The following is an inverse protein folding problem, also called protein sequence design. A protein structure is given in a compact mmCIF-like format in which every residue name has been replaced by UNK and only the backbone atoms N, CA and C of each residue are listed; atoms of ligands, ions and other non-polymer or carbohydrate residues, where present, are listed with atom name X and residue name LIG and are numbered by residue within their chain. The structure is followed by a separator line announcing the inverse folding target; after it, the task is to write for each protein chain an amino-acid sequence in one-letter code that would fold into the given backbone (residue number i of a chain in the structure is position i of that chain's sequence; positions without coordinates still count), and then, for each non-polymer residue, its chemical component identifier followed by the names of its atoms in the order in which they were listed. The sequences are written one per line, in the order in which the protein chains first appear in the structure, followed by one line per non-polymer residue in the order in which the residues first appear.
data_IF_064679641980
#
_entry.id   IF_064679641980
#
_cell.length_a   1.000
_cell.length_b   1.000
_cell.length_c   1.000
_cell.angle_alpha   90.00
_cell.angle_beta   90.00
_cell.angle_gamma   90.00
#
_symmetry.space_group_name_H-M   'P 1'
#
loop_
_entity.id
_entity.type
_entity.pdbx_description
1 polymer ?
#
# COMPACT_ATOMS: atom_id res chain seq x y z
N UNK A 1 45.28 -53.06 45.93
CA UNK A 1 44.94 -53.89 44.14
C UNK A 1 43.71 -54.41 44.21
N UNK A 2 42.53 -54.21 43.23
CA UNK A 2 41.34 -54.87 42.68
C UNK A 2 40.14 -54.81 43.83
N UNK A 3 39.39 -54.38 43.53
CA UNK A 3 38.05 -54.51 42.47
C UNK A 3 37.73 -56.25 43.33
N UNK A 4 36.57 -56.25 43.63
CA UNK A 4 35.21 -55.11 43.54
C UNK A 4 33.75 -55.83 44.68
N UNK A 5 32.53 -55.62 44.68
CA UNK A 5 31.79 -54.09 43.93
C UNK A 5 31.25 -54.12 45.22
N UNK A 6 29.96 -52.82 44.58
CA UNK A 6 28.65 -52.28 45.16
C UNK A 6 27.46 -52.51 44.43
N UNK A 7 26.39 -52.61 44.50
CA UNK A 7 25.33 -52.50 43.91
C UNK A 7 24.88 -51.11 44.10
N UNK A 8 24.06 -50.19 42.82
CA UNK A 8 23.89 -49.03 43.26
C UNK A 8 22.38 -48.91 43.60
N UNK A 9 22.13 -48.25 45.23
CA UNK A 9 21.05 -47.43 45.35
C UNK A 9 19.67 -47.15 44.65
N UNK A 10 18.43 -47.05 44.54
CA UNK A 10 17.66 -46.27 44.18
C UNK A 10 17.55 -44.96 44.64
N UNK A 11 17.94 -44.30 44.32
CA UNK A 11 17.69 -42.80 43.83
C UNK A 11 16.06 -42.15 43.66
N UNK A 12 14.96 -42.29 44.98
CA UNK A 12 13.71 -41.85 44.88
C UNK A 12 13.83 -40.15 44.17
N UNK A 13 13.46 -39.68 43.30
CA UNK A 13 13.15 -38.70 42.22
C UNK A 13 11.34 -37.77 42.88
N UNK A 14 12.01 -37.14 43.90
CA UNK A 14 10.97 -36.41 44.28
C UNK A 14 10.90 -35.49 43.05
N UNK A 15 9.76 -35.64 42.23
CA UNK A 15 9.37 -34.58 41.35
C UNK A 15 8.76 -33.30 41.65
N UNK A 16 9.26 -31.96 42.00
CA UNK A 16 8.42 -30.75 42.02
C UNK A 16 8.00 -29.81 40.93
N UNK A 17 6.58 -30.39 40.71
CA UNK A 17 5.22 -29.61 40.11
C UNK A 17 5.18 -28.37 40.59
N UNK A 18 6.95 -27.26 39.83
CA UNK A 18 6.18 -26.00 39.64
C UNK A 18 5.54 -25.34 38.68
N UNK A 19 4.10 -25.32 39.09
CA UNK A 19 2.77 -25.04 38.47
C UNK A 19 3.32 -23.32 38.01
N UNK A 20 4.05 -23.09 36.97
CA UNK A 20 3.58 -21.76 37.12
C UNK A 20 2.45 -21.53 36.21
N UNK A 21 1.49 -20.81 36.57
CA UNK A 21 0.80 -20.27 36.00
C UNK A 21 1.33 -18.83 35.98
N UNK A 22 1.20 -18.84 34.44
CA UNK A 22 1.49 -18.11 33.68
C UNK A 22 0.45 -16.95 33.18
N UNK A 23 -0.01 -16.35 34.02
CA UNK A 23 -1.09 -15.22 34.40
C UNK A 23 -1.19 -15.08 32.86
N UNK A 24 -2.23 -15.11 31.60
CA UNK A 24 -2.28 -14.32 30.64
C UNK A 24 -2.92 -12.88 31.06
N UNK A 25 -1.65 -11.85 31.09
CA UNK A 25 -2.03 -10.38 31.03
C UNK A 25 -3.10 -10.28 30.35
N UNK A 26 -4.21 -10.05 30.24
CA UNK A 26 -5.38 -9.15 29.67
C UNK A 26 -4.67 -7.81 29.08
N UNK A 27 -4.63 -8.31 27.25
CA UNK A 27 -4.33 -7.57 26.70
C UNK A 27 -4.99 -6.07 26.87
N UNK A 28 -4.10 -5.24 27.55
CA UNK A 28 -4.54 -3.46 27.67
C UNK A 28 -5.04 -3.10 26.88
N UNK A 29 -5.78 -2.69 26.40
CA UNK A 29 -6.72 -1.47 25.59
C UNK A 29 -5.62 -0.46 25.30
N UNK A 30 -4.71 -0.77 24.16
CA UNK A 30 -4.06 0.28 23.45
C UNK A 30 -4.60 1.97 23.57
N UNK A 31 -4.33 3.09 24.09
CA UNK A 31 -4.56 3.85 23.70
C UNK A 31 -3.28 4.97 23.83
N UNK A 32 -3.70 6.37 23.06
CA UNK A 32 -2.46 7.19 23.08
C UNK A 32 -2.57 7.78 24.61
N UNK A 33 -1.13 8.10 24.93
CA UNK A 33 -1.03 9.28 25.95
C UNK A 33 -2.05 10.38 26.20
N UNK A 34 -2.10 10.75 27.29
CA UNK A 34 -3.05 12.26 27.29
C UNK A 34 -2.35 13.19 26.66
N UNK A 35 -1.19 13.25 26.70
CA UNK A 35 -0.54 14.43 26.14
C UNK A 35 -0.89 14.26 24.40
N UNK A 36 -0.51 12.78 23.59
CA UNK A 36 -1.20 12.04 22.19
C UNK A 36 -2.39 12.21 22.21
N UNK A 37 -3.73 12.37 22.89
CA UNK A 37 -4.63 12.33 22.43
C UNK A 37 -4.96 13.93 22.47
N UNK A 38 -4.59 14.93 23.78
CA UNK A 38 -4.28 15.98 22.83
C UNK A 38 -3.85 16.77 21.15
N UNK A 39 -2.72 16.34 21.41
CA UNK A 39 -1.84 16.42 19.73
C UNK A 39 -2.88 15.65 18.67
N UNK A 40 -3.03 14.68 18.78
CA UNK A 40 -3.89 14.03 18.07
C UNK A 40 -5.30 14.97 17.37
N UNK A 41 -5.97 15.29 18.48
CA UNK A 41 -7.36 15.79 18.18
C UNK A 41 -7.34 17.46 17.21
N UNK A 42 -6.21 17.78 18.00
CA UNK A 42 -5.45 19.07 17.29
C UNK A 42 -5.05 19.15 16.30
N UNK A 43 -4.48 18.15 15.52
CA UNK A 43 -4.14 17.92 14.31
C UNK A 43 -5.41 17.46 13.85
N UNK A 44 -5.97 16.33 14.00
CA UNK A 44 -7.11 15.81 13.04
C UNK A 44 -8.27 17.77 12.67
N UNK A 45 -8.12 18.15 13.99
CA UNK A 45 -9.14 19.62 13.62
C UNK A 45 -8.44 20.63 12.71
N UNK A 46 -7.48 20.76 12.65
CA UNK A 46 -6.37 21.78 11.39
C UNK A 46 -6.51 21.08 10.52
N UNK A 47 -6.03 19.65 10.05
CA UNK A 47 -5.23 19.26 9.19
C UNK A 47 -6.13 18.36 8.42
N UNK A 48 -7.23 17.70 9.33
CA UNK A 48 -7.65 16.83 7.98
C UNK A 48 -8.40 17.20 7.24
N UNK A 49 -8.88 16.08 6.24
CA UNK A 49 -9.44 16.47 4.99
C UNK A 49 -11.23 16.05 5.40
N UNK A 50 -11.81 16.20 6.28
CA UNK A 50 -13.18 15.81 6.38
C UNK A 50 -13.35 16.45 7.97
N UNK A 51 -12.47 17.67 8.38
CA UNK A 51 -12.12 18.01 9.42
C UNK A 51 -13.52 18.72 10.22
N UNK A 52 -14.49 19.27 8.93
CA UNK A 52 -15.91 19.20 9.20
C UNK A 52 -16.86 18.46 9.60
N UNK A 53 -16.64 16.87 9.92
CA UNK A 53 -17.69 16.10 9.64
C UNK A 53 -17.42 15.58 11.41
N UNK A 54 -16.49 16.42 11.79
CA UNK A 54 -16.27 16.35 13.81
C UNK A 54 -16.76 17.28 14.45
N UNK A 55 -17.81 17.29 15.41
CA UNK A 55 -18.03 18.26 16.16
C UNK A 55 -16.93 18.27 17.60
N UNK A 56 -15.61 19.08 17.01
CA UNK A 56 -14.70 18.61 17.94
C UNK A 56 -14.95 19.82 19.51
N UNK A 57 -15.93 20.48 19.68
CA UNK A 57 -15.99 20.77 21.16
C UNK A 57 -16.64 19.59 21.63
N UNK A 58 -17.71 19.14 20.77
CA UNK A 58 -18.34 17.95 22.13
C UNK A 58 -17.56 16.62 21.56
N UNK A 59 -16.63 16.58 20.64
CA UNK A 59 -15.43 14.95 20.73
C UNK A 59 -14.42 15.97 22.32
N UNK A 60 -14.13 16.35 22.31
CA UNK A 60 -13.57 17.11 23.57
C UNK A 60 -13.87 16.60 24.70
N UNK A 61 -15.33 17.50 25.07
CA UNK A 61 -16.01 17.01 25.73
C UNK A 61 -16.13 15.38 26.32
N UNK A 62 -16.74 14.46 25.23
CA UNK A 62 -16.63 13.23 25.53
C UNK A 62 -15.47 12.60 25.60
N UNK A 63 -14.39 13.05 24.89
CA UNK A 63 -13.28 12.35 25.48
C UNK A 63 -12.57 12.76 26.85
N UNK A 64 -12.98 13.92 27.51
CA UNK A 64 -12.40 14.28 29.10
C UNK A 64 -13.50 13.35 29.48
N UNK A 65 -15.19 13.15 29.88
CA UNK A 65 -15.74 12.40 30.23
C UNK A 65 -15.51 10.84 30.20
N UNK A 66 -14.73 10.35 28.77
CA UNK A 66 -13.80 9.07 29.24
C UNK A 66 -12.68 8.85 29.71
N UNK A 67 -12.31 9.69 30.41
CA UNK A 67 -10.80 9.28 30.62
C UNK A 67 -10.95 8.53 32.00
N UNK A 68 -10.21 7.73 32.54
CA UNK A 68 -10.26 6.34 33.35
C UNK A 68 -11.08 5.31 32.97
N UNK A 69 -11.46 5.03 31.32
CA UNK A 69 -12.16 4.19 31.03
C UNK A 69 -11.41 4.22 29.54
N UNK A 70 -10.25 3.16 29.36
CA UNK A 70 -9.58 3.16 27.70
C UNK A 70 -10.36 2.38 26.74
N UNK A 71 -11.76 1.94 26.82
CA UNK A 71 -12.47 1.36 26.22
C UNK A 71 -13.47 2.80 25.82
N UNK A 72 -13.90 3.39 26.17
CA UNK A 72 -14.53 4.78 25.81
C UNK A 72 -13.42 5.73 25.23
N UNK A 73 -12.18 5.75 26.37
CA UNK A 73 -10.96 6.74 24.90
C UNK A 73 -11.13 6.18 23.62
N UNK A 74 -10.79 5.00 23.41
CA UNK A 74 -10.59 4.23 22.06
C UNK A 74 -11.25 4.41 21.90
N UNK A 75 -12.96 4.79 21.67
CA UNK A 75 -13.94 4.33 20.78
C UNK A 75 -13.93 5.97 20.50
N UNK A 76 -13.81 7.02 21.33
CA UNK A 76 -14.24 8.28 21.09
C UNK A 76 -13.01 8.87 20.00
N UNK A 77 -11.72 8.51 20.17
CA UNK A 77 -10.80 8.68 19.28
C UNK A 77 -10.80 7.76 17.93
N UNK A 78 -10.62 6.69 18.09
CA UNK A 78 -11.43 5.72 16.70
C UNK A 78 -13.05 6.85 15.84
N UNK A 79 -13.78 7.10 16.51
CA UNK A 79 -14.97 7.79 15.78
C UNK A 79 -14.07 9.36 14.96
N UNK A 80 -13.43 9.82 16.14
CA UNK A 80 -12.78 11.29 15.57
C UNK A 80 -11.79 10.71 14.52
N UNK A 81 -10.87 9.97 14.51
CA UNK A 81 -10.11 10.10 13.60
C UNK A 81 -11.04 9.07 11.90
N UNK A 82 -11.77 8.13 12.31
CA UNK A 82 -12.42 7.77 11.24
C UNK A 82 -13.40 8.50 10.48
N UNK A 83 -14.57 9.45 11.20
CA UNK A 83 -14.90 10.83 10.63
C UNK A 83 -14.72 12.25 10.05
N UNK A 84 -13.02 11.89 10.57
CA UNK A 84 -12.57 13.29 9.66
C UNK A 84 -11.56 12.60 8.69
N UNK A 85 -11.32 11.16 8.65
CA UNK A 85 -10.54 10.72 7.45
C UNK A 85 -11.49 10.37 6.31
N UNK A 86 -12.44 9.90 6.51
CA UNK A 86 -13.64 9.10 5.95
C UNK A 86 -13.15 8.05 5.87
N UNK A 87 -12.57 7.11 6.81
CA UNK A 87 -11.92 5.69 7.01
C UNK A 87 -10.71 5.28 6.94
N UNK A 88 -10.05 6.36 6.46
CA UNK A 88 -8.66 6.14 5.53
C UNK A 88 -7.68 6.54 6.85
N UNK A 89 -7.82 7.49 7.88
CA UNK A 89 -7.09 7.44 8.89
C UNK A 89 -7.10 6.60 9.59
N UNK A 90 -6.14 6.19 10.78
CA UNK A 90 -5.75 5.42 12.09
C UNK A 90 -4.95 6.22 12.89
N UNK A 91 -4.44 5.48 14.31
CA UNK A 91 -3.45 5.62 15.38
C UNK A 91 -3.11 4.07 15.18
N UNK A 92 -1.55 4.08 15.90
CA UNK A 92 -1.14 3.54 15.67
C UNK A 92 0.17 2.96 16.75
N UNK A 93 0.43 2.20 17.89
CA UNK A 93 1.67 2.21 18.93
C UNK A 93 2.60 1.69 17.89
N UNK A 94 4.21 2.32 18.29
CA UNK A 94 4.94 1.67 17.81
C UNK A 94 5.05 -0.24 17.25
N UNK A 95 4.81 -0.91 18.24
CA UNK A 95 4.34 -2.36 17.74
C UNK A 95 3.31 -2.47 16.99
N UNK A 96 1.75 -2.12 16.72
CA UNK A 96 1.12 -1.93 15.67
C UNK A 96 1.80 -1.66 14.31
N UNK A 97 2.90 -0.43 14.49
CA UNK A 97 3.59 -0.13 12.95
C UNK A 97 4.01 -1.30 12.64
N UNK A 98 5.04 -2.05 13.45
CA UNK A 98 5.83 -2.72 12.80
C UNK A 98 5.11 -4.34 12.15
N UNK A 99 4.23 -4.75 13.36
CA UNK A 99 2.82 -5.98 12.83
C UNK A 99 2.52 -5.46 11.40
N UNK A 100 2.25 -4.11 11.25
CA UNK A 100 1.85 -3.76 9.90
C UNK A 100 2.80 -4.01 8.42
N UNK A 101 4.22 -4.17 8.54
CA UNK A 101 5.05 -4.54 8.20
C UNK A 101 5.24 -5.75 7.55
N UNK A 102 4.99 -6.36 8.87
CA UNK A 102 4.58 -7.96 8.58
C UNK A 102 3.44 -8.91 7.80
N UNK A 103 2.19 -7.79 8.25
CA UNK A 103 0.95 -7.88 7.54
C UNK A 103 1.65 -7.53 6.14
N UNK A 104 2.38 -6.59 5.67
CA UNK A 104 2.32 -6.44 3.94
C UNK A 104 2.71 -7.88 3.56
N UNK A 105 4.11 -8.37 4.49
CA UNK A 105 4.95 -9.41 3.09
C UNK A 105 4.04 -10.44 3.35
N UNK A 106 2.96 -10.98 4.36
CA UNK A 106 2.20 -12.28 4.58
C UNK A 106 0.93 -11.58 3.16
N UNK A 107 0.49 -10.60 3.34
CA UNK A 107 -0.95 -10.21 1.96
C UNK A 107 0.04 -10.48 0.95
N UNK A 108 1.48 -9.75 0.69
CA UNK A 108 2.30 -10.19 -0.41
C UNK A 108 2.71 -11.84 -0.93
N UNK A 109 2.85 -12.35 0.35
CA UNK A 109 3.62 -13.55 -0.31
C UNK A 109 1.99 -14.28 -0.73
N UNK A 110 0.73 -13.67 -0.52
CA UNK A 110 -0.09 -14.54 -0.94
C UNK A 110 -0.61 -13.80 -2.38
N UNK A 111 -0.71 -12.95 -2.34
CA UNK A 111 -0.72 -12.24 -3.72
C UNK A 111 -0.13 -12.84 -4.96
N UNK A 112 1.78 -13.04 -4.42
CA UNK A 112 2.37 -13.90 -5.50
C UNK A 112 2.48 -15.16 -5.40
N UNK A 113 1.76 -16.22 -4.86
CA UNK A 113 1.29 -17.24 -5.12
C UNK A 113 0.12 -17.80 -5.68
N UNK A 114 -0.80 -16.68 -5.62
CA UNK A 114 -2.18 -16.36 -6.55
C UNK A 114 -1.69 -16.30 -7.61
N UNK A 115 -0.71 -14.71 -7.62
CA UNK A 115 0.04 -14.64 -9.61
C UNK A 115 0.59 -15.25 -10.20
N UNK A 116 1.38 -16.79 -9.41
CA UNK A 116 2.04 -17.35 -10.21
C UNK A 116 1.63 -18.58 -10.53
N UNK A 117 0.18 -19.13 -9.48
CA UNK A 117 -1.09 -19.81 -10.53
C UNK A 117 -1.41 -19.44 -11.62
N UNK A 118 -1.75 -18.56 -11.42
CA UNK A 118 -2.35 -17.61 -12.55
C UNK A 118 -1.68 -17.47 -13.66
N UNK A 119 0.00 -17.45 -13.51
CA UNK A 119 1.31 -17.50 -14.64
C UNK A 119 1.15 -19.00 -15.15
N UNK A 120 1.13 -20.14 -14.36
CA UNK A 120 1.01 -21.38 -14.35
C UNK A 120 -0.51 -21.86 -15.85
N UNK A 121 -1.26 -20.89 -15.86
CA UNK A 121 -2.12 -21.38 -16.49
C UNK A 121 -1.45 -20.84 -18.47
N UNK A 122 -2.60 -21.20 -19.44
CA UNK A 122 -1.96 -21.39 -20.84
C UNK A 122 -2.10 -19.78 -20.80
N UNK A 123 -1.40 -18.77 -21.37
CA UNK A 123 -1.16 -17.20 -21.38
C UNK A 123 -0.58 -16.98 -22.83
N UNK A 124 -1.21 -16.24 -23.53
CA UNK A 124 -0.32 -15.37 -24.69
C UNK A 124 0.68 -14.95 -24.57
N UNK A 125 2.04 -15.73 -24.75
CA UNK A 125 3.55 -15.62 -24.77
C UNK A 125 3.29 -14.08 -25.17
N UNK A 126 3.10 -13.55 -25.92
CA UNK A 126 2.74 -11.48 -26.35
C UNK A 126 2.35 -10.46 -25.55
N UNK A 127 1.61 -11.02 -23.97
CA UNK A 127 2.28 -10.59 -23.08
C UNK A 127 2.36 -10.27 -22.13
N UNK A 128 2.83 -9.78 -21.74
CA UNK A 128 3.74 -9.28 -20.09
C UNK A 128 2.56 -9.39 -19.43
N UNK A 129 3.17 -9.38 -17.71
CA UNK A 129 2.07 -9.05 -16.65
C UNK A 129 3.40 -9.24 -15.30
N UNK A 130 2.61 -7.64 -14.49
CA UNK A 130 3.46 -7.44 -13.52
C UNK A 130 2.50 -7.08 -12.41
N UNK A 131 2.70 -8.29 -11.10
CA UNK A 131 1.97 -7.86 -9.62
C UNK A 131 2.67 -6.65 -9.24
N UNK A 132 1.46 -5.77 -8.61
CA UNK A 132 2.52 -4.65 -8.06
C UNK A 132 1.16 -4.82 -6.71
N UNK A 133 2.19 -5.36 -5.59
CA UNK A 133 1.99 -5.89 -4.48
C UNK A 133 1.72 -4.75 -3.64
N UNK A 134 1.29 -4.73 -1.95
CA UNK A 134 1.34 -3.67 -1.34
C UNK A 134 2.84 -3.80 -0.45
N UNK A 135 3.32 -2.04 -0.16
CA UNK A 135 4.42 -2.19 0.34
C UNK A 135 5.01 -1.16 1.43
N UNK A 136 5.34 -1.09 2.41
CA UNK A 136 5.63 -0.81 4.21
C UNK A 136 7.14 -1.02 3.80
N UNK A 137 7.80 0.30 4.18
CA UNK A 137 9.53 0.48 4.54
C UNK A 137 9.26 0.24 5.90
N UNK A 138 10.37 -0.34 6.51
CA UNK A 138 10.69 -0.17 7.81
C UNK A 138 10.53 1.34 8.84
N UNK A 139 9.11 1.30 9.52
CA UNK A 139 9.15 2.45 10.28
C UNK A 139 10.12 3.19 11.61
N UNK A 140 10.91 2.02 11.75
CA UNK A 140 12.40 2.19 12.59
C UNK A 140 13.50 2.69 11.76
N UNK A 141 13.84 2.29 10.42
CA UNK A 141 14.82 2.59 9.17
C UNK A 141 15.04 4.40 9.71
N UNK A 142 16.10 4.76 9.47
CA UNK A 142 16.73 6.71 9.08
C UNK A 142 16.31 6.47 7.96
N UNK A 143 16.29 7.92 7.88
CA UNK A 143 15.54 8.57 6.28
C UNK A 143 16.52 8.14 4.85
N UNK A 144 17.73 7.89 5.36
CA UNK A 144 18.70 7.56 3.82
C UNK A 144 18.24 5.79 3.57
N UNK A 145 18.06 5.02 4.72
CA UNK A 145 17.90 3.64 4.69
C UNK A 145 16.90 3.29 4.00
N UNK A 146 15.66 4.43 4.50
CA UNK A 146 13.95 4.65 3.63
C UNK A 146 14.39 4.60 2.60
N UNK A 147 14.89 5.66 1.74
CA UNK A 147 15.16 5.97 0.57
C UNK A 147 15.77 4.67 0.01
N UNK A 148 17.06 4.24 0.66
CA UNK A 148 17.51 3.31 -0.14
C UNK A 148 16.43 1.76 -0.62
N UNK A 149 15.43 1.76 0.53
CA UNK A 149 14.50 0.57 0.45
C UNK A 149 13.33 0.47 -0.52
N UNK A 150 12.83 1.99 -0.60
CA UNK A 150 11.97 2.39 -1.91
C UNK A 150 12.53 2.34 -2.71
N UNK A 151 13.84 2.58 -3.31
CA UNK A 151 14.78 2.51 -4.45
C UNK A 151 14.61 1.09 -4.92
N UNK A 152 15.38 -0.21 -4.00
CA UNK A 152 15.43 -1.14 -4.24
C UNK A 152 14.20 -2.23 -4.46
N UNK A 153 12.92 -1.66 -3.99
CA UNK A 153 11.74 -1.80 -4.24
C UNK A 153 11.13 -1.72 -5.88
N UNK A 154 11.19 -0.30 -6.26
CA UNK A 154 11.59 0.33 -7.56
C UNK A 154 11.51 -0.62 -8.56
N UNK A 155 13.10 -1.04 -8.09
CA UNK A 155 13.91 -2.00 -9.15
C UNK A 155 13.48 -3.13 -9.16
N UNK A 156 13.55 -3.78 -7.86
CA UNK A 156 12.79 -5.01 -8.46
C UNK A 156 11.29 -4.79 -9.01
N UNK A 157 10.36 -4.09 -9.08
CA UNK A 157 9.36 -4.00 -10.53
C UNK A 157 10.13 -3.96 -11.42
N UNK A 158 10.50 -3.26 -11.74
CA UNK A 158 11.33 -2.83 -13.06
C UNK A 158 12.19 -3.74 -13.80
N UNK A 159 12.76 -4.78 -12.91
CA UNK A 159 13.56 -6.04 -13.11
C UNK A 159 12.40 -6.89 -13.63
N UNK A 160 11.01 -7.26 -12.76
CA UNK A 160 9.93 -8.56 -13.47
C UNK A 160 9.62 -7.77 -14.66
N UNK A 161 9.49 -6.64 -15.13
CA UNK A 161 8.96 -6.06 -16.67
C UNK A 161 10.20 -6.23 -17.39
N UNK A 162 11.53 -5.69 -17.01
CA UNK A 162 12.75 -6.40 -17.89
C UNK A 162 13.10 -8.15 -18.27
N UNK A 163 12.43 -8.65 -17.53
CA UNK A 163 12.76 -9.98 -17.61
C UNK A 163 11.38 -10.84 -18.47
N UNK A 164 10.32 -10.31 -18.52
CA UNK A 164 8.94 -10.23 -19.79
C UNK A 164 9.27 -9.93 -20.58
N UNK A 165 9.93 -8.49 -20.65
CA UNK A 165 10.15 -8.07 -22.18
C UNK A 165 11.37 -8.64 -22.81
N UNK A 166 11.88 -9.43 -22.43
CA UNK A 166 13.51 -10.81 -22.98
C UNK A 166 12.71 -11.13 -23.92
N UNK A 167 11.49 -11.11 -24.30
CA UNK A 167 10.87 -11.32 -25.63
C UNK A 167 10.05 -10.56 -26.13
N UNK A 168 9.56 -10.27 -27.11
CA UNK A 168 8.71 -9.27 -27.99
C UNK A 168 7.07 -9.18 -26.96
N UNK A 169 6.64 -8.22 -26.54
CA UNK A 169 5.68 -7.99 -25.45
C UNK A 169 4.49 -6.81 -26.56
N UNK A 170 3.73 -7.48 -26.81
CA UNK A 170 2.41 -6.45 -27.54
C UNK A 170 1.41 -6.04 -26.97
N UNK A 171 1.48 -5.94 -25.64
CA UNK A 171 0.84 -5.34 -24.41
C UNK A 171 0.79 -6.10 -22.71
N UNK A 172 0.42 -5.19 -22.06
CA UNK A 172 0.75 -5.67 -20.44
C UNK A 172 -0.09 -5.61 -19.55
N UNK A 173 -0.09 -6.55 -18.76
CA UNK A 173 -1.43 -6.26 -17.09
C UNK A 173 -0.37 -6.00 -16.30
N UNK A 174 -1.03 -4.80 -15.69
CA UNK A 174 -0.42 -4.69 -14.50
C UNK A 174 -1.47 -4.68 -13.36
N UNK A 175 -1.27 -6.08 -12.31
CA UNK A 175 -2.35 -6.51 -11.36
C UNK A 175 -2.07 -5.99 -10.48
N UNK A 176 -3.20 -5.35 -9.62
CA UNK A 176 -2.86 -4.33 -8.67
C UNK A 176 -4.36 -5.03 -7.79
N UNK A 177 -4.87 -6.10 -7.58
CA UNK A 177 -6.12 -6.75 -7.22
C UNK A 177 -5.97 -6.96 -5.65
N UNK A 178 -4.94 -7.13 -5.43
CA UNK A 178 -4.37 -7.45 -3.84
C UNK A 178 -3.69 -6.11 -3.58
N UNK A 179 -3.72 -4.82 -3.67
CA UNK A 179 -2.75 -3.93 -3.49
C UNK A 179 -3.21 -3.02 -2.72
N UNK A 180 -3.37 -3.55 -1.36
CA UNK A 180 -3.29 -3.13 0.07
C UNK A 180 -3.26 -1.08 -0.10
N UNK A 181 -2.04 -1.06 -0.64
CA UNK A 181 -1.35 0.36 -0.57
C UNK A 181 -0.19 0.72 0.16
N UNK A 182 0.32 1.53 0.72
CA UNK A 182 1.44 1.50 1.73
C UNK A 182 1.88 2.80 1.09
N UNK A 183 3.38 2.94 0.24
CA UNK A 183 4.36 3.58 -0.10
C UNK A 183 4.18 3.76 -1.92
N UNK A 184 3.64 4.81 -2.28
CA UNK A 184 2.92 5.29 -3.64
C UNK A 184 4.16 5.57 -4.36
N UNK A 185 5.68 5.97 -4.03
CA UNK A 185 6.62 6.53 -4.90
C UNK A 185 6.82 5.28 -5.45
N UNK A 186 7.48 4.20 -4.75
CA UNK A 186 8.37 3.14 -5.23
C UNK A 186 7.26 1.85 -6.25
N UNK A 187 6.29 2.43 -6.16
CA UNK A 187 4.89 1.93 -7.01
C UNK A 187 5.01 2.66 -7.90
N UNK A 188 4.97 3.60 -8.11
CA UNK A 188 4.60 4.81 -9.45
C UNK A 188 6.09 4.61 -10.13
N UNK A 189 7.11 4.87 -9.42
CA UNK A 189 8.36 4.65 -10.00
C UNK A 189 8.75 2.80 -10.77
N UNK A 190 8.36 1.98 -9.57
CA UNK A 190 8.77 0.33 -10.19
C UNK A 190 7.30 0.55 -11.66
N UNK A 191 6.48 0.55 -11.97
CA UNK A 191 5.59 1.24 -12.86
C UNK A 191 5.80 1.75 -14.01
N UNK A 192 6.42 2.95 -13.41
CA UNK A 192 6.90 3.99 -14.35
C UNK A 192 7.51 3.53 -16.24
N UNK A 193 7.95 1.77 -16.23
CA UNK A 193 8.59 1.36 -17.81
C UNK A 193 7.11 1.17 -18.63
N UNK A 194 5.68 0.78 -17.93
CA UNK A 194 4.69 0.74 -18.45
C UNK A 194 3.65 2.00 -18.46
N UNK A 195 4.17 2.91 -17.41
CA UNK A 195 2.89 4.23 -17.58
C UNK A 195 3.64 5.47 -18.27
N UNK A 196 4.68 5.10 -18.71
CA UNK A 196 4.85 6.21 -19.45
C UNK A 196 4.68 6.19 -20.87
N UNK A 197 4.31 7.42 -21.34
CA UNK A 197 3.91 6.89 -23.32
C UNK A 197 5.45 7.08 -24.16
N UNK A 198 6.46 8.32 -23.11
CA UNK A 198 7.58 9.26 -23.92
C UNK A 198 8.85 8.06 -23.38
N UNK A 199 10.00 7.90 -24.21
CA UNK A 199 11.09 7.90 -23.44
C UNK A 199 12.04 8.77 -22.62
N UNK A 200 12.18 9.72 -22.97
CA UNK A 200 12.62 11.19 -22.29
C UNK A 200 11.69 12.25 -21.37
N UNK A 201 10.54 12.31 -21.41
CA UNK A 201 9.37 13.23 -21.40
C UNK A 201 9.15 12.85 -20.10
N UNK A 202 8.63 14.17 -19.22
CA UNK A 202 8.15 14.07 -17.96
C UNK A 202 6.16 14.48 -18.14
N UNK A 203 5.96 13.55 -17.22
CA UNK A 203 4.37 13.52 -17.79
C UNK A 203 3.71 13.06 -16.42
N UNK A 204 2.72 13.44 -16.53
CA UNK A 204 1.68 14.09 -15.43
C UNK A 204 1.04 12.55 -15.07
N UNK A 205 1.09 12.36 -13.72
CA UNK A 205 0.26 10.52 -13.58
C UNK A 205 -0.70 10.71 -12.17
N UNK A 206 -1.25 12.02 -11.75
CA UNK A 206 -2.02 12.40 -11.00
C UNK A 206 -1.78 13.45 -10.08
N UNK A 207 -2.92 13.52 -9.31
CA UNK A 207 -2.70 14.91 -8.73
C UNK A 207 -3.10 14.72 -6.89
N UNK A 208 -2.31 15.28 -5.93
CA UNK A 208 -3.06 15.73 -4.91
C UNK A 208 -4.39 16.81 -4.66
N UNK A 209 -5.13 16.85 -4.64
CA UNK A 209 -6.10 17.69 -4.45
C UNK A 209 -5.89 18.19 -3.08
N UNK A 210 -5.05 19.63 -2.79
CA UNK A 210 -4.67 20.55 -1.47
C UNK A 210 -5.80 21.60 -1.49
N UNK A 211 -5.46 21.90 0.00
CA UNK A 211 -5.98 23.42 0.47
C UNK A 211 -5.40 24.73 -0.37
N UNK A 212 -4.71 24.73 -1.30
CA UNK A 212 -4.00 25.22 -2.47
C UNK A 212 -3.78 25.20 -3.73
N UNK A 213 -4.75 24.33 -4.01
CA UNK A 213 -4.89 23.59 -5.26
C UNK A 213 -4.36 22.42 -5.63
N UNK A 214 -4.11 21.68 -6.92
CA UNK A 214 -3.83 20.71 -7.21
C UNK A 214 -2.26 20.40 -7.43
N UNK A 215 -1.44 19.69 -6.51
CA UNK A 215 -0.23 19.52 -6.47
C UNK A 215 0.31 17.93 -6.94
N UNK A 216 0.65 18.40 -8.05
CA UNK A 216 1.20 17.37 -10.02
C UNK A 216 2.24 16.56 -9.15
N UNK A 217 1.71 15.02 -9.49
CA UNK A 217 2.75 13.91 -9.60
C UNK A 217 3.23 13.55 -10.80
N UNK A 218 4.75 13.45 -10.83
CA UNK A 218 4.93 13.46 -12.49
C UNK A 218 6.00 12.25 -12.40
N UNK A 219 6.06 11.21 -13.62
CA UNK A 219 7.27 10.26 -13.76
C UNK A 219 8.51 11.15 -14.67
N UNK A 220 9.53 11.03 -14.73
CA UNK A 220 10.73 11.44 -15.51
C UNK A 220 11.09 10.03 -16.05
N UNK A 221 12.38 10.05 -16.66
CA UNK A 221 13.23 9.27 -17.04
C UNK A 221 13.88 8.33 -15.90
N UNK A 222 14.12 8.79 -14.68
CA UNK A 222 15.18 8.39 -14.17
C UNK A 222 14.51 8.31 -12.29
N UNK A 223 13.00 8.90 -12.09
CA UNK A 223 12.36 9.12 -10.97
C UNK A 223 10.98 9.63 -10.78
N UNK A 224 10.28 9.81 -9.75
CA UNK A 224 9.03 10.30 -9.61
C UNK A 224 9.64 11.51 -8.70
N UNK A 225 8.52 12.54 -9.31
CA UNK A 225 8.45 14.17 -8.47
C UNK A 225 6.84 14.02 -7.92
N UNK A 226 7.24 15.64 -7.14
CA UNK A 226 5.35 15.77 -6.40
C UNK A 226 6.25 17.65 -6.83
N UNK A 227 5.16 17.84 -7.55
CA UNK A 227 5.66 19.27 -8.12
C UNK A 227 7.20 19.04 -7.81
N UNK A 228 7.86 20.23 -7.94
CA UNK A 228 9.53 20.50 -8.05
C UNK A 228 9.88 19.39 -7.11
N UNK A 229 9.42 19.00 -6.32
CA UNK A 229 10.28 17.94 -4.98
C UNK A 229 10.76 16.51 -5.81
N UNK A 230 11.51 16.25 -6.67
CA UNK A 230 11.82 15.01 -6.53
C UNK A 230 11.34 13.73 -5.20
N UNK A 231 10.78 12.56 -5.44
CA UNK A 231 10.55 11.82 -4.24
C UNK A 231 11.00 10.28 -4.08
N UNK A 232 11.55 10.13 -5.48
CA UNK A 232 12.37 9.32 -5.69
C UNK A 232 13.29 8.91 -7.05
N UNK A 233 14.41 8.96 -7.34
CA UNK A 233 15.22 9.28 -8.68
C UNK A 233 16.38 8.12 -8.29
N UNK A 234 16.83 7.02 -9.29
CA UNK A 234 17.45 6.25 -9.61
C UNK A 234 18.97 7.13 -9.62
N UNK A 235 19.35 7.99 -10.19
CA UNK A 235 20.24 8.89 -10.40
C UNK A 235 20.72 8.80 -12.01
N UNK A 236 20.58 7.55 -12.49
CA UNK A 236 20.23 7.33 -14.30
C UNK A 236 18.75 6.92 -14.58
N UNK A 237 18.66 7.15 -15.64
CA UNK A 237 17.04 6.27 -16.74
C UNK A 237 16.71 4.83 -16.45
N UNK A 238 15.40 4.79 -15.88
CA UNK A 238 14.97 3.81 -15.53
C UNK A 238 14.83 2.70 -16.83
N UNK A 239 14.24 1.63 -16.66
CA UNK A 239 14.03 0.86 -17.67
C UNK A 239 13.17 1.57 -18.55
N UNK A 240 13.16 0.97 -19.96
CA UNK A 240 12.33 1.31 -20.87
C UNK A 240 11.86 0.00 -21.71
N UNK A 241 10.87 -0.39 -21.72
CA UNK A 241 10.58 -1.84 -22.97
C UNK A 241 10.66 -1.40 -24.06
N UNK A 242 11.00 -2.33 -24.74
CA UNK A 242 11.19 -1.89 -26.14
C UNK A 242 9.87 -2.11 -27.18
N UNK A 243 8.78 -1.54 -26.15
CA UNK A 243 7.44 -0.87 -26.81
C UNK A 243 7.13 0.00 -25.76
N UNK A 244 7.68 1.49 -26.07
CA UNK A 244 7.11 2.32 -25.40
C UNK A 244 6.13 2.85 -25.65
N UNK A 245 5.04 2.63 -24.26
CA UNK A 245 3.71 2.85 -25.06
C UNK A 245 2.90 2.13 -25.19
N UNK A 246 3.50 0.92 -24.97
CA UNK A 246 2.35 -0.39 -25.37
C UNK A 246 0.77 -0.37 -24.54
N UNK A 247 0.13 -0.77 -25.19
CA UNK A 247 -0.95 -0.99 -24.81
C UNK A 247 -1.20 -1.62 -22.70
N UNK A 248 -1.56 -1.43 -22.24
CA UNK A 248 -1.84 -1.53 -20.70
C UNK A 248 -3.15 -2.26 -20.38
N UNK A 249 -3.55 -3.21 -19.82
CA UNK A 249 -4.72 -3.52 -18.79
C UNK A 249 -4.45 -3.70 -17.53
N UNK A 250 -4.96 -2.93 -16.37
CA UNK A 250 -5.02 -2.87 -15.22
C UNK A 250 -5.77 -3.53 -14.83
N UNK A 251 -5.61 -4.33 -13.69
CA UNK A 251 -6.32 -5.40 -12.93
C UNK A 251 -6.96 -4.33 -11.61
N UNK A 252 -8.44 -4.46 -10.84
CA UNK A 252 -8.84 -4.25 -9.95
C UNK A 252 -9.72 -4.60 -9.10
N UNK A 253 -9.51 -4.84 -8.32
CA UNK A 253 -10.51 -5.27 -6.88
C UNK A 253 -10.66 -5.07 -5.65
N UNK A 254 -11.56 -5.27 -4.83
CA UNK A 254 -12.03 -4.60 -3.54
C UNK A 254 -10.98 -4.52 -2.66
N UNK A 255 -9.69 -5.20 -2.87
CA UNK A 255 -8.60 -5.21 -1.87
C UNK A 255 -8.21 -4.18 -2.69
N UNK A 256 -7.69 -3.31 -3.60
CA UNK A 256 -7.20 -2.42 -4.08
C UNK A 256 -7.50 -1.18 -3.16
N UNK A 257 -6.32 -0.94 -2.84
CA UNK A 257 -6.40 0.76 -1.50
C UNK A 257 -5.80 1.67 -1.67
N UNK A 258 -5.73 2.81 -1.14
CA UNK A 258 -5.16 3.84 -0.97
C UNK A 258 -4.00 4.20 -2.14
N UNK A 259 -2.57 3.56 -1.85
CA UNK A 259 -1.55 3.66 -2.96
C UNK A 259 -1.66 3.15 -3.80
N UNK A 260 -2.47 1.51 -3.92
CA UNK A 260 -3.30 0.87 -4.48
C UNK A 260 -3.95 2.00 -5.74
N UNK A 261 -4.55 2.68 -5.11
CA UNK A 261 -5.41 3.06 -6.11
C UNK A 261 -5.27 4.59 -6.67
N UNK A 262 -3.71 4.54 -6.33
CA UNK A 262 -3.03 5.75 -6.47
C UNK A 262 -2.35 5.32 -8.34
N UNK A 263 -2.34 4.65 -8.02
CA UNK A 263 -1.79 3.65 -9.18
C UNK A 263 -2.69 3.11 -10.27
N UNK A 264 -3.62 3.05 -9.61
CA UNK A 264 -4.93 2.92 -10.97
C UNK A 264 -5.54 3.98 -11.27
N UNK A 265 -5.04 5.87 -10.89
CA UNK A 265 -5.63 6.98 -10.91
C UNK A 265 -4.36 7.19 -12.49
N UNK A 266 -3.26 7.17 -11.95
CA UNK A 266 -1.74 7.33 -12.45
C UNK A 266 -2.48 6.42 -14.01
N UNK A 267 -2.63 5.30 -14.39
CA UNK A 267 -2.98 4.49 -15.62
C UNK A 267 -4.18 5.10 -15.91
N UNK A 268 -5.31 5.66 -15.52
CA UNK A 268 -6.28 6.46 -15.99
C UNK A 268 -6.42 7.24 -17.18
N UNK A 269 -6.76 7.51 -17.87
CA UNK A 269 -6.65 8.31 -19.08
C UNK A 269 -5.41 8.05 -19.56
N UNK A 270 -4.55 7.13 -19.55
CA UNK A 270 -3.65 6.61 -19.97
C UNK A 270 -3.61 6.45 -21.40
N UNK A 271 -2.99 6.80 -22.48
CA UNK A 271 -3.15 6.61 -24.18
C UNK A 271 -3.21 5.04 -24.40
N UNK A 272 -3.82 4.24 -24.93
CA UNK A 272 -4.06 3.10 -24.85
C UNK A 272 -4.05 1.86 -23.87
N UNK A 273 -4.78 2.29 -22.66
CA UNK A 273 -4.92 1.34 -21.22
C UNK A 273 -6.98 1.48 -20.96
N UNK A 274 -6.50 0.55 -20.42
CA UNK A 274 -7.90 0.07 -19.83
C UNK A 274 -7.97 -0.94 -18.46
N UNK A 275 -8.76 -0.63 -17.62
CA UNK A 275 -8.89 -1.20 -16.43
C UNK A 275 -10.20 -2.18 -16.54
N UNK A 276 -9.96 -3.35 -15.54
CA UNK A 276 -10.94 -4.52 -15.79
C UNK A 276 -10.92 -5.11 -13.86
N UNK A 277 -11.90 -5.43 -13.89
CA UNK A 277 -12.26 -6.18 -12.39
C UNK A 277 -13.42 -5.88 -11.67
N UNK A 278 -12.84 -5.16 -10.34
CA UNK A 278 -14.27 -4.63 -9.66
C UNK A 278 -13.71 -3.47 -9.08
N UNK A 279 -14.35 -2.75 -8.33
CA UNK A 279 -14.81 -1.44 -7.75
C UNK A 279 -13.35 -1.58 -7.07
N UNK A 280 -12.27 -0.48 -6.78
CA UNK A 280 -11.58 -0.27 -5.64
C UNK A 280 -12.25 -0.11 -4.42
N UNK A 281 -11.27 -0.22 -3.05
CA UNK A 281 -11.84 -0.25 -1.93
C UNK A 281 -12.46 1.32 -1.44
N UNK A 282 -12.09 2.40 -2.33
CA UNK A 282 -12.52 3.38 -2.11
C UNK A 282 -12.07 4.66 -0.88
N UNK A 283 -10.49 4.05 -0.87
CA UNK A 283 -9.71 5.49 0.04
C UNK A 283 -8.48 5.75 -0.75
N UNK A 284 -9.13 6.28 -1.95
CA UNK A 284 -8.24 7.17 -2.59
C UNK A 284 -8.07 8.73 -2.30
N UNK A 285 -7.76 8.66 -1.03
CA UNK A 285 -6.95 9.97 -0.45
C UNK A 285 -5.66 9.19 0.20
N UNK A 286 -5.06 11.02 -0.11
CA UNK A 286 -3.58 10.46 0.59
C UNK A 286 -3.28 10.90 2.22
N UNK A 287 -2.30 9.90 2.65
CA UNK A 287 -2.27 9.94 4.03
C UNK A 287 -0.49 10.84 4.34
N UNK A 288 -0.32 11.68 5.42
CA UNK A 288 0.46 11.79 5.91
C UNK A 288 0.90 11.12 7.08
N UNK A 289 2.12 10.79 7.68
CA UNK A 289 2.31 9.70 9.04
C UNK A 289 2.91 11.56 9.99
N UNK A 290 1.73 11.70 11.13
CA UNK A 290 2.49 12.28 11.66
C UNK A 290 2.82 11.38 13.75
N UNK A 291 4.60 11.19 13.60
CA UNK A 291 4.57 11.57 15.10
C UNK A 291 4.13 11.99 16.41
N UNK A 292 3.43 11.29 16.98
CA UNK A 292 3.13 11.99 18.26
C UNK A 292 3.87 11.99 19.51
N UNK A 293 3.76 12.25 20.52
CA UNK A 293 4.62 12.95 21.99
C UNK A 293 5.22 11.50 22.70
N UNK A 294 4.02 10.31 22.47
CA UNK A 294 4.69 9.02 23.03
C UNK A 294 5.17 8.16 22.03
N UNK A 295 5.53 8.61 20.42
CA UNK A 295 6.31 8.01 20.09
C UNK A 295 5.36 6.82 18.62
N UNK A 296 4.00 6.90 19.10
CA UNK A 296 2.99 6.25 18.20
C UNK A 296 2.84 7.38 17.53
N UNK A 297 1.69 6.87 16.13
CA UNK A 297 1.78 7.39 14.73
C UNK A 297 0.19 7.79 14.75
N UNK A 298 -0.39 8.62 14.06
CA UNK A 298 -1.42 9.33 13.44
C UNK A 298 -0.89 9.21 11.93
N UNK A 299 -1.99 8.25 11.14
CA UNK A 299 -1.74 7.88 9.72
C UNK A 299 -2.97 9.29 8.91
N UNK A 300 -3.09 10.75 8.82
CA UNK A 300 -3.54 11.86 8.82
C UNK A 300 -3.94 11.79 7.80
N UNK A 301 -5.40 11.74 7.23
CA UNK A 301 -6.15 12.09 5.93
C UNK A 301 -5.66 13.31 5.52
N UNK A 302 -5.49 13.89 4.26
CA UNK A 302 -5.54 15.29 4.65
C UNK A 302 -5.96 15.99 2.52
N UNK A 303 -5.88 15.05 2.35
CA UNK A 303 -6.11 15.26 0.36
C UNK A 303 -6.65 14.26 -0.18
N UNK A 304 -7.52 14.64 -1.73
CA UNK A 304 -7.88 13.69 -2.56
C UNK A 304 -6.66 13.18 -3.62
N UNK A 305 -6.74 11.75 -3.92
CA UNK A 305 -6.29 11.42 -5.13
C UNK A 305 -6.95 12.17 -6.19
N UNK A 306 -6.26 12.19 -7.48
CA UNK A 306 -7.25 12.50 -8.95
C UNK A 306 -6.14 12.12 -9.67
N UNK A 307 -6.51 11.37 -10.71
CA UNK A 307 -5.97 11.00 -12.26
C UNK A 307 -5.29 12.54 -12.99
N UNK A 308 -4.51 12.33 -13.95
CA UNK A 308 -3.59 12.76 -14.92
C UNK A 308 -4.12 14.25 -15.07
N UNK A 309 -5.71 13.82 -15.55
CA UNK A 309 -7.22 15.16 -16.22
C UNK A 309 -7.70 15.41 -15.10
N UNK A 310 -7.29 15.25 -13.10
CA UNK A 310 -8.17 15.96 -12.36
C UNK A 310 -9.44 14.99 -12.01
N UNK A 311 -10.09 14.65 -12.50
CA UNK A 311 -11.17 13.21 -11.78
C UNK A 311 -10.13 12.35 -10.29
N UNK A 312 -11.54 12.40 -9.84
CA UNK A 312 -11.34 12.12 -8.69
C UNK A 312 -12.07 12.55 -7.73
N UNK A 313 -12.77 11.64 -6.40
CA UNK A 313 -13.58 11.93 -5.38
C UNK A 313 -13.13 11.58 -3.70
N UNK A 314 -12.20 10.62 -3.84
CA UNK A 314 -11.22 10.37 -2.67
C UNK A 314 -12.38 8.90 -2.15
N UNK A 315 -13.44 8.54 -3.11
CA UNK A 315 -14.21 7.02 -3.37
C UNK A 315 -13.57 5.93 -4.05
N UNK A 316 -14.39 5.25 -4.56
CA UNK A 316 -14.11 3.75 -5.09
C UNK A 316 -13.70 4.21 -6.80
N UNK A 317 -13.15 3.64 -7.27
CA UNK A 317 -12.16 3.34 -8.51
C UNK A 317 -13.38 2.81 -9.47
N UNK A 318 -14.22 2.59 -9.82
CA UNK A 318 -14.77 1.76 -10.89
C UNK A 318 -13.87 1.54 -11.96
N UNK A 319 -13.84 0.22 -12.57
CA UNK A 319 -12.89 -0.31 -13.39
C UNK A 319 -13.87 0.47 -15.27
N UNK A 320 -12.75 0.73 -16.19
CA UNK A 320 -13.55 0.96 -17.63
C UNK A 320 -14.08 -0.62 -18.05
N UNK A 321 -14.15 -1.60 -17.50
CA UNK A 321 -14.84 -2.85 -17.97
C UNK A 321 -15.04 -3.85 -16.75
N UNK A 322 -16.07 -3.80 -16.08
CA UNK A 322 -16.47 -4.58 -14.74
C UNK A 322 -16.74 -6.05 -15.03
N UNK A 323 -16.03 -6.93 -14.23
CA UNK A 323 -15.73 -8.28 -14.32
C UNK A 323 -15.82 -8.96 -12.51
N UNK A 324 -16.55 -10.14 -12.81
CA UNK A 324 -17.02 -10.58 -11.57
C UNK A 324 -16.24 -12.31 -11.63
N UNK A 325 -15.08 -12.20 -10.65
CA UNK A 325 -14.04 -13.16 -10.35
C UNK A 325 -12.60 -13.23 -11.04
N UNK A 326 -11.33 -13.42 -10.56
CA UNK A 326 -9.90 -13.76 -11.30
C UNK A 326 -10.34 -14.01 -12.63
N UNK A 327 -10.18 -14.92 -12.60
CA UNK A 327 -10.38 -15.92 -14.23
C UNK A 327 -10.97 -15.13 -15.24
N UNK A 328 -11.78 -14.68 -14.78
CA UNK A 328 -12.98 -13.54 -16.18
C UNK A 328 -12.18 -12.34 -16.17
N UNK A 329 -11.45 -11.96 -15.03
CA UNK A 329 -11.21 -10.53 -15.25
C UNK A 329 -9.38 -10.66 -16.10
N UNK A 330 -9.05 -11.69 -15.68
CA UNK A 330 -8.16 -11.51 -16.88
C UNK A 330 -8.22 -12.29 -17.91
N UNK A 331 -8.81 -12.96 -18.43
CA UNK A 331 -9.89 -13.33 -19.32
C UNK A 331 -10.24 -11.98 -20.73
N UNK A 332 -10.46 -11.57 -20.06
CA UNK A 332 -11.47 -10.22 -20.40
C UNK A 332 -9.62 -9.00 -20.92
N UNK A 333 -9.34 -9.13 -19.90
CA UNK A 333 -7.83 -8.09 -20.13
C UNK A 333 -7.16 -8.64 -21.06
N UNK A 334 -6.92 -9.85 -21.17
CA UNK A 334 -5.94 -10.49 -22.33
C UNK A 334 -6.96 -10.14 -24.02
N UNK A 335 -8.21 -10.74 -23.75
CA UNK A 335 -9.15 -10.82 -24.86
C UNK A 335 -9.01 -9.14 -25.88
N UNK A 336 -8.71 -8.17 -24.33
CA UNK A 336 -9.11 -6.85 -24.80
C UNK A 336 -7.65 -6.22 -25.54
N UNK A 337 -6.45 -6.77 -24.61
CA UNK A 337 -5.21 -6.65 -25.68
C UNK A 337 -4.70 -7.61 -26.97
N UNK A 338 -5.42 -8.80 -26.62
CA UNK A 338 -5.52 -9.01 -28.17
C UNK A 338 -5.80 -8.81 -29.00
N UNK A 339 -7.13 -7.79 -28.93
CA UNK A 339 -7.66 -7.01 -30.07
C UNK A 339 -6.76 -5.76 -30.69
N UNK A 340 -5.66 -5.32 -29.70
CA UNK A 340 -5.04 -4.02 -30.33
C UNK A 340 -4.14 -4.42 -31.38
N UNK A 341 -4.10 -2.96 -32.39
CA UNK A 341 -3.15 -3.28 -33.45
C UNK A 341 -1.83 -4.16 -32.93
N UNK A 342 -1.10 -3.25 -31.88
CA UNK A 342 0.21 -4.09 -31.44
C UNK A 342 0.15 -5.78 -31.07
N UNK A 343 -1.18 -6.39 -30.90
CA UNK A 343 -1.27 -7.63 -31.01
C UNK A 343 -1.33 -8.36 -32.16
N UNK A 344 -2.05 -7.67 -33.41
CA UNK A 344 -2.32 -8.32 -34.60
C UNK A 344 -1.08 -8.19 -36.06
N UNK A 345 -0.42 -7.72 -35.22
CA UNK A 345 0.66 -8.01 -36.08
C UNK A 345 2.35 -8.77 -35.94
N UNK A 346 2.01 -9.24 -34.75
CA UNK A 346 3.08 -10.38 -34.33
C UNK A 346 2.82 -11.78 -33.86
#
# INVERSE_FOLDING_TARGET
MRNSKGLPGRALLIAALLATTAATAADAIEIPSPAAQAQLLDMLEREALYRGRVDWPATRTRLKDAQGDPAKVRTVLAEAIGRSSGGHGSWMTPQRQQQRVERFARENATAAARSESDATRARDPRIGQVLIEGYAADPGAPPQQLQQQNIQRAVRWQNIIREKDSTPRCGWIVDLRDNTGGNMWPMLLGVAPLLRTSAMGIEDVGSFETADGPVRWQTTASGVRMGEATRLDFGQPGYLPRQVGAPVAVLTGPRTASSGEATVLAFRDRAQTRSFGQPTAGVSTANVVRRLVDGSALVLTTSVMRDRNGNGDGRKIVPDQATAGDDATVAAAEAWLLAQPACKEG
#
